data_IF_888590789138
#
_entry.id   IF_888590789138
#
_cell.length_a   1.000
_cell.length_b   1.000
_cell.length_c   1.000
_cell.angle_alpha   90.00
_cell.angle_beta   90.00
_cell.angle_gamma   90.00
#
_symmetry.space_group_name_H-M   'P 1'
#
loop_
_entity.id
_entity.type
_entity.pdbx_description
1 polymer ?
#
# COMPACT_ATOMS: atom_id res chain seq x y z
N UNK A 1 -12.25 13.47 -0.93
CA UNK A 1 -11.05 13.50 -1.48
C UNK A 1 -10.82 13.90 -3.21
N UNK A 2 -9.77 14.46 -3.46
CA UNK A 2 -9.42 14.37 -5.02
C UNK A 2 -8.69 13.58 -5.40
N UNK A 3 -9.32 12.77 -6.57
CA UNK A 3 -8.37 11.77 -7.09
C UNK A 3 -7.88 12.29 -7.98
N UNK A 4 -7.39 13.43 -8.56
CA UNK A 4 -6.72 13.81 -9.59
C UNK A 4 -5.50 14.50 -9.13
N UNK A 5 -5.73 15.01 -7.60
CA UNK A 5 -4.73 15.48 -7.06
C UNK A 5 -3.71 14.38 -6.22
N UNK A 6 -4.56 13.36 -5.59
CA UNK A 6 -3.69 12.14 -5.41
C UNK A 6 -3.00 11.95 -6.24
N UNK A 7 -3.18 11.70 -7.61
CA UNK A 7 -2.89 10.79 -8.68
C UNK A 7 -1.33 11.67 -8.86
N UNK A 8 -1.60 13.39 -8.93
CA UNK A 8 -0.48 14.00 -9.55
C UNK A 8 0.30 13.97 -8.22
N UNK A 9 0.18 13.92 -6.93
CA UNK A 9 1.13 13.69 -6.03
C UNK A 9 1.88 12.57 -6.24
N UNK A 10 1.36 10.96 -6.46
CA UNK A 10 1.99 10.16 -6.69
C UNK A 10 3.19 10.24 -7.59
N UNK A 11 2.54 10.64 -8.69
CA UNK A 11 3.18 10.62 -9.87
C UNK A 11 4.54 11.88 -9.75
N UNK A 12 4.48 12.73 -8.83
CA UNK A 12 5.57 13.96 -8.25
C UNK A 12 6.89 12.71 -7.20
N UNK A 13 6.09 11.81 -6.74
CA UNK A 13 6.50 11.38 -5.15
C UNK A 13 8.26 10.67 -5.93
N UNK A 14 9.40 11.01 -4.86
CA UNK A 14 10.64 10.20 -4.96
C UNK A 14 10.23 8.74 -4.80
N UNK A 15 9.67 8.42 -3.70
CA UNK A 15 9.34 6.87 -3.80
C UNK A 15 9.12 5.71 -4.39
N UNK A 16 8.43 5.90 -5.49
CA UNK A 16 7.82 5.32 -7.02
C UNK A 16 9.39 5.03 -7.78
N UNK A 17 9.23 3.89 -8.27
CA UNK A 17 10.11 3.43 -9.54
C UNK A 17 10.11 3.94 -10.33
N UNK A 18 10.42 3.68 -11.48
CA UNK A 18 10.87 4.21 -12.97
C UNK A 18 9.32 3.59 -13.70
N UNK A 19 9.18 1.86 -13.09
CA UNK A 19 8.62 1.26 -13.30
C UNK A 19 7.05 1.75 -12.85
N UNK A 20 6.85 2.15 -11.63
CA UNK A 20 5.61 2.26 -11.07
C UNK A 20 4.97 3.94 -11.76
N UNK A 21 6.34 4.48 -12.30
CA UNK A 21 5.66 5.75 -12.59
C UNK A 21 5.54 6.07 -13.89
N UNK A 22 6.10 5.03 -14.95
CA UNK A 22 5.79 4.54 -16.20
C UNK A 22 4.33 4.04 -16.35
N UNK A 23 4.00 3.13 -15.39
CA UNK A 23 2.49 2.68 -15.10
C UNK A 23 1.45 3.94 -15.11
N UNK A 24 1.50 4.62 -14.22
CA UNK A 24 0.72 5.68 -13.42
C UNK A 24 0.60 6.83 -14.96
N UNK A 25 1.97 7.31 -15.48
CA UNK A 25 1.83 8.14 -16.66
C UNK A 25 1.50 7.18 -17.92
N UNK A 26 0.82 6.33 -18.03
CA UNK A 26 0.34 5.39 -18.92
C UNK A 26 -1.23 5.63 -18.55
N UNK A 27 -1.90 6.37 -17.57
CA UNK A 27 -3.18 6.36 -17.17
C UNK A 27 -3.62 7.42 -17.63
N UNK A 28 -2.69 8.54 -17.92
CA UNK A 28 -3.05 10.20 -18.46
C UNK A 28 -4.18 9.75 -19.79
N UNK A 29 -5.02 10.78 -19.92
CA UNK A 29 -5.99 11.05 -20.31
C UNK A 29 -6.87 9.94 -20.09
N UNK A 30 -7.23 9.13 -19.76
CA UNK A 30 -8.32 8.01 -18.60
C UNK A 30 -8.87 8.13 -17.32
N UNK A 31 -9.40 8.67 -17.76
CA UNK A 31 -10.03 9.44 -16.18
C UNK A 31 -10.66 8.63 -15.00
N UNK A 32 -10.93 7.53 -16.19
CA UNK A 32 -12.08 6.49 -14.99
C UNK A 32 -11.29 5.49 -14.57
N UNK A 33 -9.87 5.34 -15.12
CA UNK A 33 -8.74 3.76 -13.89
C UNK A 33 -8.02 5.32 -13.26
N UNK A 34 -7.76 6.42 -13.27
CA UNK A 34 -7.34 7.48 -12.37
C UNK A 34 -8.29 7.53 -11.33
N UNK A 35 -9.49 7.61 -11.36
CA UNK A 35 -10.52 7.49 -10.56
C UNK A 35 -10.46 5.87 -9.81
N UNK A 36 -10.34 5.26 -10.58
CA UNK A 36 -10.76 3.58 -9.36
C UNK A 36 -9.29 3.57 -9.01
N UNK A 37 -8.27 4.09 -9.57
CA UNK A 37 -6.89 3.86 -8.37
C UNK A 37 -6.64 4.64 -7.21
N UNK A 38 -7.35 5.52 -7.34
CA UNK A 38 -7.14 7.03 -6.38
C UNK A 38 -8.43 8.04 -5.65
N UNK A 39 -9.52 7.29 -5.76
CA UNK A 39 -10.66 8.17 -5.69
C UNK A 39 -10.80 7.55 -3.58
N UNK A 40 -9.82 6.94 -2.85
CA UNK A 40 -9.74 6.81 -1.79
C UNK A 40 -8.99 5.58 -1.73
N UNK A 41 -8.58 5.65 -0.07
CA UNK A 41 -7.82 4.84 0.28
C UNK A 41 -8.41 3.13 0.28
N UNK A 42 -7.31 2.02 0.25
CA UNK A 42 -8.24 0.86 -0.01
C UNK A 42 -8.55 0.98 1.65
N UNK A 43 -9.62 -0.22 1.50
CA UNK A 43 -10.21 -0.67 3.29
C UNK A 43 -10.59 -1.57 3.05
N UNK A 44 -10.10 -2.14 4.94
CA UNK A 44 -10.05 -3.29 5.76
C UNK A 44 -11.60 -3.87 5.67
N UNK A 45 -11.72 -5.22 5.15
CA UNK A 45 -13.20 -6.12 5.39
C UNK A 45 -12.73 -6.78 5.92
N UNK A 46 -13.76 -7.85 6.70
CA UNK A 46 -13.81 -8.20 7.31
C UNK A 46 -12.42 -9.53 7.50
N UNK A 47 -12.19 -9.93 6.25
CA UNK A 47 -11.28 -10.77 6.07
C UNK A 47 -9.61 -10.26 5.74
N UNK A 48 -9.81 -8.68 5.95
CA UNK A 48 -8.23 -8.03 5.94
C UNK A 48 -8.48 -7.20 4.74
N UNK A 49 -7.04 -6.90 4.18
CA UNK A 49 -7.34 -6.28 2.85
C UNK A 49 -6.86 -6.69 1.97
N UNK A 50 -7.73 -6.19 0.46
CA UNK A 50 -8.04 -6.77 -0.75
C UNK A 50 -8.17 -5.64 -1.60
N UNK A 51 -7.76 -5.96 -2.73
CA UNK A 51 -7.51 -5.42 -3.58
C UNK A 51 -6.72 -5.95 -5.12
N UNK A 52 -6.97 -4.93 -6.57
CA UNK A 52 -5.98 -5.12 -7.52
C UNK A 52 -4.32 -5.08 -7.28
N UNK A 53 -3.82 -5.59 -8.06
CA UNK A 53 -2.31 -5.66 -7.94
C UNK A 53 -1.87 -4.34 -9.00
N UNK A 54 -2.40 -3.44 -8.24
CA UNK A 54 -1.81 -2.39 -9.60
C UNK A 54 -1.21 -1.09 -8.42
N UNK A 55 -0.34 -0.25 -9.16
CA UNK A 55 0.42 1.10 -8.64
C UNK A 55 -1.14 1.94 -8.38
N UNK A 56 -1.47 2.88 -6.95
CA UNK A 56 -2.47 3.93 -6.82
C UNK A 56 -2.90 3.48 -5.41
N UNK A 57 -3.47 4.58 -4.92
CA UNK A 57 -4.26 4.85 -3.67
C UNK A 57 -5.20 3.47 -2.96
N UNK A 58 -5.94 2.97 -3.79
CA UNK A 58 -7.04 2.06 -4.03
C UNK A 58 -6.70 0.92 -4.27
N UNK A 59 -5.25 0.51 -4.61
CA UNK A 59 -4.67 -1.05 -4.83
C UNK A 59 -3.68 -1.51 -3.93
N UNK A 60 -3.66 -2.63 -4.13
CA UNK A 60 -2.47 -3.58 -3.48
C UNK A 60 -1.21 -3.38 -3.85
N UNK A 61 -0.51 -2.69 -3.19
CA UNK A 61 1.26 -2.46 -3.94
C UNK A 61 1.76 -2.39 -2.48
N UNK A 62 3.11 -2.21 -2.72
CA UNK A 62 4.47 -1.92 -1.67
C UNK A 62 3.78 -0.68 -0.85
N UNK A 63 3.40 -0.10 -1.26
CA UNK A 63 3.33 1.58 -0.75
C UNK A 63 1.93 1.34 -0.23
N UNK A 64 1.07 0.82 -0.48
CA UNK A 64 -0.35 0.95 0.77
C UNK A 64 -0.05 -0.34 2.30
N UNK A 65 0.49 -1.28 1.48
CA UNK A 65 1.45 -2.36 2.35
C UNK A 65 2.15 -1.71 3.53
N UNK A 66 3.15 -0.31 3.22
CA UNK A 66 3.67 -0.22 4.16
C UNK A 66 2.83 0.69 4.98
N UNK A 67 2.36 1.46 4.05
CA UNK A 67 0.97 2.37 5.10
C UNK A 67 0.53 1.81 6.40
N UNK A 68 -0.33 0.68 5.67
CA UNK A 68 -1.39 -0.35 6.45
C UNK A 68 -0.19 -0.50 7.52
N UNK A 69 0.64 -1.34 7.41
CA UNK A 69 1.93 -1.87 7.80
C UNK A 69 2.23 -0.66 9.24
N UNK A 70 2.31 0.68 8.77
CA UNK A 70 2.56 1.62 9.70
C UNK A 70 1.87 1.87 10.50
N UNK A 71 0.73 1.78 10.05
CA UNK A 71 -0.44 1.93 10.94
C UNK A 71 -0.78 0.68 12.23
N UNK A 72 -0.98 -0.40 11.77
CA UNK A 72 -0.43 -1.54 12.82
C UNK A 72 0.86 -1.49 13.70
N UNK A 73 1.60 -1.16 13.12
CA UNK A 73 2.92 -1.03 13.92
C UNK A 73 2.96 0.19 14.77
N UNK A 74 2.00 1.44 14.59
CA UNK A 74 1.58 2.41 15.40
C UNK A 74 0.77 2.03 16.74
N UNK A 75 -0.52 1.09 16.65
CA UNK A 75 -1.34 0.26 17.44
C UNK A 75 -0.08 -0.55 18.58
N UNK A 76 0.80 -1.34 18.28
CA UNK A 76 1.80 -1.99 19.05
C UNK A 76 2.36 -0.91 19.69
N UNK A 77 3.03 0.20 18.97
CA UNK A 77 3.60 0.69 20.13
C UNK A 77 2.97 1.65 21.20
N UNK A 78 1.91 2.34 20.85
CA UNK A 78 0.97 2.77 21.69
C UNK A 78 0.69 1.61 22.90
N UNK A 79 0.43 0.63 22.93
CA UNK A 79 0.20 -0.52 24.06
C UNK A 79 1.23 -0.47 24.62
N UNK A 80 2.82 -0.49 24.28
CA UNK A 80 3.86 -0.02 25.03
C UNK A 80 4.73 -0.82 24.74
N UNK A 81 5.94 -1.26 25.60
CA UNK A 81 7.53 -1.68 25.29
C UNK A 81 7.12 -3.27 25.54
N UNK A 82 6.15 -3.51 26.29
CA UNK A 82 5.75 -4.87 26.58
C UNK A 82 4.73 -5.88 25.37
N UNK A 83 4.15 -5.38 24.67
CA UNK A 83 3.65 -5.38 23.55
C UNK A 83 4.79 -5.35 22.03
N UNK A 84 5.60 -4.46 22.00
CA UNK A 84 6.37 -4.83 21.03
C UNK A 84 7.20 -5.70 21.16
N UNK A 85 8.11 -6.41 22.52
CA UNK A 85 8.76 -7.61 22.57
C UNK A 85 8.20 -8.58 22.27
N UNK A 86 7.42 -8.82 22.12
CA UNK A 86 6.54 -10.27 21.80
C UNK A 86 6.33 -10.08 20.29
N UNK A 87 6.82 -8.97 19.35
CA UNK A 87 7.54 -9.47 17.98
C UNK A 87 6.17 -9.71 17.27
N UNK A 88 5.88 -9.69 16.01
CA UNK A 88 4.94 -10.33 15.24
C UNK A 88 5.51 -10.91 14.31
N UNK A 89 4.09 -12.21 14.01
CA UNK A 89 4.13 -13.21 12.83
C UNK A 89 4.32 -12.75 11.38
N UNK A 90 5.49 -13.01 10.49
CA UNK A 90 4.71 -12.92 8.89
C UNK A 90 5.13 -13.82 8.15
N UNK A 91 3.75 -14.26 7.52
CA UNK A 91 3.66 -15.17 6.40
C UNK A 91 3.65 -14.82 5.55
N UNK A 92 4.12 -16.01 4.19
CA UNK A 92 3.84 -15.50 2.79
C UNK A 92 3.58 -16.84 2.16
N UNK A 93 3.02 -16.96 1.18
CA UNK A 93 2.40 -18.03 0.07
C UNK A 93 2.66 -17.90 -1.28
N UNK A 94 2.32 -18.70 -1.87
CA UNK A 94 2.51 -18.91 -3.21
C UNK A 94 2.31 -17.92 -4.41
N UNK A 95 1.32 -17.04 -4.29
CA UNK A 95 0.62 -16.29 -5.01
C UNK A 95 1.62 -14.76 -5.36
N UNK A 96 1.13 -14.32 -6.68
CA UNK A 96 2.39 -13.54 -7.06
C UNK A 96 2.32 -12.02 -5.52
N UNK A 97 3.48 -11.88 -5.94
CA UNK A 97 4.70 -10.87 -4.57
C UNK A 97 3.70 -11.05 -3.36
N UNK A 98 3.19 -12.40 -2.98
CA UNK A 98 3.67 -12.95 -1.42
C UNK A 98 4.62 -12.29 -0.76
N UNK A 99 5.82 -13.23 -1.40
CA UNK A 99 7.02 -12.84 -0.89
C UNK A 99 7.39 -10.99 -0.41
N UNK A 100 7.48 -10.36 -2.00
CA UNK A 100 7.63 -8.89 -1.32
C UNK A 100 7.10 -8.12 -0.85
N UNK A 101 5.53 -8.52 -0.40
CA UNK A 101 4.76 -7.77 0.47
C UNK A 101 5.03 -8.31 2.14
N UNK A 102 5.33 -9.45 2.28
CA UNK A 102 5.82 -10.17 3.61
C UNK A 102 7.35 -9.49 3.95
N UNK A 103 8.19 -9.67 2.85
CA UNK A 103 9.05 -8.40 2.94
C UNK A 103 8.97 -6.80 3.31
N UNK A 104 8.16 -6.28 2.72
CA UNK A 104 8.18 -4.59 3.09
C UNK A 104 7.24 -4.68 4.38
N UNK A 105 5.96 -5.90 4.98
CA UNK A 105 6.03 -5.74 5.86
C UNK A 105 6.66 -5.98 7.02
N UNK A 106 7.70 -6.51 7.00
CA UNK A 106 8.88 -6.84 8.09
C UNK A 106 9.90 -5.59 8.23
N UNK A 107 10.27 -5.31 7.22
CA UNK A 107 10.97 -3.86 6.85
C UNK A 107 10.30 -2.72 7.67
N UNK A 108 9.22 -2.64 7.87
CA UNK A 108 7.90 -1.55 8.73
C UNK A 108 7.96 -1.90 10.01
N UNK A 109 8.25 -3.46 10.06
CA UNK A 109 8.22 -3.34 11.75
C UNK A 109 9.52 -3.56 12.16
#
# INVERSE_FOLDING_TARGET
>A
MDYRKEYEKWLASPALSEDERAELKALEGNDKEIKARFYGPLEFGTAGLRGTMYTGLHNMNRHVIRWATQGFANVIRAEGTEAMKKGVAVCMDCRNHSAEFARETACVM
#
